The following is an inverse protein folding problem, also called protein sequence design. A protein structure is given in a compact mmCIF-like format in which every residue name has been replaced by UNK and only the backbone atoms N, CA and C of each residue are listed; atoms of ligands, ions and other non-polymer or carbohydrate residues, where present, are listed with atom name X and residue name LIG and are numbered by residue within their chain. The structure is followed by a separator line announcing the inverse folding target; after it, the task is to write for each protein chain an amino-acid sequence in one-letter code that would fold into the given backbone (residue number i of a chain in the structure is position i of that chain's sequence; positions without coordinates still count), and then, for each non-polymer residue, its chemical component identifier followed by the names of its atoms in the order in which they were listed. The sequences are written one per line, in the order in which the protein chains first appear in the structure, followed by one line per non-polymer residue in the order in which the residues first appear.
data_IF_060467894042
#
_entry.id   IF_060467894042
#
_cell.length_a   1.000
_cell.length_b   1.000
_cell.length_c   1.000
_cell.angle_alpha   90.00
_cell.angle_beta   90.00
_cell.angle_gamma   90.00
#
_symmetry.space_group_name_H-M   'P 1'
#
loop_
_entity.id
_entity.type
_entity.pdbx_description
1 polymer ?
#
# COMPACT_ATOMS: atom_id res chain seq x y z
N UNK A 1 -12.51 -3.77 17.68
CA UNK A 1 -12.13 -3.18 17.13
C UNK A 1 -12.11 -3.65 15.25
N UNK A 2 -11.84 -2.26 14.78
CA UNK A 2 -12.08 -2.87 13.19
C UNK A 2 -11.14 -2.22 12.66
N UNK A 3 -11.27 -2.19 11.41
CA UNK A 3 -9.90 -1.99 10.42
C UNK A 3 -10.82 -0.90 10.03
N UNK A 4 -10.39 0.54 9.95
CA UNK A 4 -10.49 1.29 8.83
C UNK A 4 -10.89 1.10 7.84
N UNK A 5 -10.36 2.07 6.63
CA UNK A 5 -10.41 1.48 5.25
C UNK A 5 -9.17 1.05 5.18
N UNK A 6 -9.39 0.56 3.78
CA UNK A 6 -8.18 0.29 3.24
C UNK A 6 -7.34 0.91 2.55
N UNK A 7 -6.02 0.89 2.42
CA UNK A 7 -5.37 1.98 2.02
C UNK A 7 -5.00 1.88 0.43
N UNK A 8 -4.89 2.31 -0.39
CA UNK A 8 -4.41 1.98 -1.50
C UNK A 8 -3.31 2.38 -2.17
N UNK A 9 -2.45 2.47 -2.78
CA UNK A 9 -1.17 3.10 -3.24
C UNK A 9 -0.97 2.98 -5.19
N UNK A 10 -0.78 3.44 -5.51
CA UNK A 10 -0.50 3.56 -6.96
C UNK A 10 1.06 2.78 -7.14
N UNK A 11 1.32 1.89 -7.77
CA UNK A 11 2.86 1.41 -7.67
C UNK A 11 3.25 1.26 -9.39
N UNK A 12 4.15 1.61 -9.85
CA UNK A 12 4.19 1.81 -11.31
C UNK A 12 3.18 1.99 -11.97
N UNK A 13 2.07 3.07 -11.56
CA UNK A 13 0.92 3.34 -12.57
C UNK A 13 -0.63 1.87 -12.04
N UNK A 14 0.18 1.32 -11.50
CA UNK A 14 -0.68 0.16 -10.99
C UNK A 14 -1.49 -0.08 -9.57
N UNK A 15 -2.63 0.04 -9.14
CA UNK A 15 -3.14 0.15 -8.45
C UNK A 15 -3.24 -0.94 -7.28
N UNK A 16 -2.59 -0.84 -6.03
CA UNK A 16 -2.15 -1.65 -5.14
C UNK A 16 -3.18 -2.02 -3.76
N UNK A 17 -2.85 -2.74 -2.89
CA UNK A 17 -3.66 -2.27 -1.77
C UNK A 17 -2.27 -2.37 -0.71
N UNK A 18 -2.19 -1.34 -0.05
CA UNK A 18 -0.87 -1.34 1.26
C UNK A 18 -1.18 -2.49 2.06
N UNK A 19 -0.72 -3.36 2.58
CA UNK A 19 -0.61 -4.10 3.55
C UNK A 19 -0.02 -3.89 5.04
N UNK A 20 1.17 -3.01 4.72
CA UNK A 20 2.18 -2.70 6.20
C UNK A 20 2.58 -1.36 5.84
N UNK A 21 2.21 -0.67 6.58
CA UNK A 21 2.98 0.61 6.68
C UNK A 21 4.79 0.77 7.41
N UNK A 22 5.53 1.66 7.07
CA UNK A 22 6.06 1.97 8.37
C UNK A 22 7.37 0.65 8.36
N UNK A 23 8.02 -0.23 7.45
CA UNK A 23 8.48 -1.29 7.43
C UNK A 23 9.80 -0.79 7.90
N UNK A 24 11.00 -1.17 8.38
CA UNK A 24 12.57 -0.92 8.43
C UNK A 24 12.71 -0.67 6.90
N UNK A 25 14.23 0.34 6.66
CA UNK A 25 14.45 0.37 5.74
C UNK A 25 13.20 1.55 4.41
N UNK A 26 12.68 2.05 5.03
CA UNK A 26 11.41 2.53 4.30
C UNK A 26 10.40 2.02 3.24
N UNK A 27 10.14 0.77 3.45
CA UNK A 27 9.38 0.16 2.08
C UNK A 27 8.29 0.11 2.81
N UNK A 28 7.63 -0.83 1.98
CA UNK A 28 5.82 -0.45 2.18
C UNK A 28 5.63 -2.40 1.70
N UNK A 29 4.95 -3.02 2.35
CA UNK A 29 4.79 -4.30 1.57
C UNK A 29 3.25 -4.31 1.30
N UNK A 30 3.12 -4.51 -0.19
CA UNK A 30 1.44 -3.81 -1.34
C UNK A 30 1.10 -5.56 -1.39
N UNK A 31 -0.17 -5.15 -2.04
CA UNK A 31 -0.40 -6.62 -2.27
C UNK A 31 -0.72 -6.34 -4.12
N UNK A 32 0.25 -7.09 -4.88
CA UNK A 32 -0.22 -6.74 -5.85
C UNK A 32 -0.06 -8.34 -6.69
N UNK A 33 -1.32 -8.35 -7.65
CA UNK A 33 -2.09 -9.20 -8.22
C UNK A 33 -1.77 -10.72 -7.05
N UNK A 34 -2.54 -10.53 -6.04
CA UNK A 34 -2.35 -11.20 -5.34
C UNK A 34 -1.47 -12.18 -4.63
N UNK A 35 -0.31 -11.27 -4.12
CA UNK A 35 0.78 -11.74 -3.54
C UNK A 35 1.50 -10.27 -3.07
N UNK A 36 2.02 -10.49 -1.77
CA UNK A 36 2.25 -9.34 -1.27
C UNK A 36 3.99 -9.10 -1.82
N UNK A 37 4.21 -8.10 -1.72
CA UNK A 37 5.51 -7.79 -2.26
C UNK A 37 6.05 -6.26 -1.72
N UNK A 38 7.33 -6.40 -1.26
CA UNK A 38 7.67 -5.45 -0.84
C UNK A 38 8.57 -4.37 -1.73
N UNK A 39 8.21 -3.16 -1.21
CA UNK A 39 8.72 -1.92 -2.38
C UNK A 39 8.64 -0.44 -1.78
N UNK A 40 9.40 -0.12 -2.22
CA UNK A 40 10.61 1.08 -1.60
C UNK A 40 9.44 2.42 -1.40
N UNK A 41 9.18 3.32 0.02
CA UNK A 41 7.74 4.34 -0.38
C UNK A 41 7.95 4.64 -0.80
N UNK A 42 9.27 5.40 -1.58
CA UNK A 42 9.04 6.34 -2.45
C UNK A 42 8.72 6.12 -4.19
N UNK A 43 8.57 4.65 -4.37
CA UNK A 43 7.87 4.36 -5.61
C UNK A 43 6.70 4.20 -5.55
N UNK A 44 6.06 4.58 -4.90
CA UNK A 44 5.26 4.61 -4.41
C UNK A 44 3.70 5.49 -4.03
N UNK A 45 2.85 5.68 -4.21
CA UNK A 45 2.17 6.89 -4.35
C UNK A 45 0.40 6.66 -3.65
N UNK A 46 0.56 6.97 -2.12
CA UNK A 46 -0.28 5.82 -1.41
C UNK A 46 -2.10 7.52 -1.87
N UNK A 47 -2.92 6.48 -2.13
CA UNK A 47 -3.83 7.28 -2.40
C UNK A 47 -5.15 6.84 -1.01
N UNK A 48 -5.69 7.65 -0.89
CA UNK A 48 -6.86 7.75 0.84
C UNK A 48 -7.66 7.27 -0.02
N UNK A 49 -8.37 6.11 0.52
CA UNK A 49 -9.52 5.99 0.04
C UNK A 49 -10.87 5.82 1.06
N UNK A 50 -11.26 6.79 0.86
CA UNK A 50 -12.13 6.80 2.18
C UNK A 50 -13.19 6.83 1.68
N UNK A 51 -13.87 6.21 1.09
CA UNK A 51 -14.35 5.44 0.85
C UNK A 51 -15.70 6.62 1.27
N UNK A 52 -15.36 7.22 1.33
CA UNK A 52 -16.58 8.39 1.92
C UNK A 52 -17.04 8.57 2.21
#
# INVERSE_FOLDING_TARGET
MRWPKKLICLWRGTRCTVLRLGLEGGMVEISYKGKSKLVPEEQIEIIKEDGK
#
